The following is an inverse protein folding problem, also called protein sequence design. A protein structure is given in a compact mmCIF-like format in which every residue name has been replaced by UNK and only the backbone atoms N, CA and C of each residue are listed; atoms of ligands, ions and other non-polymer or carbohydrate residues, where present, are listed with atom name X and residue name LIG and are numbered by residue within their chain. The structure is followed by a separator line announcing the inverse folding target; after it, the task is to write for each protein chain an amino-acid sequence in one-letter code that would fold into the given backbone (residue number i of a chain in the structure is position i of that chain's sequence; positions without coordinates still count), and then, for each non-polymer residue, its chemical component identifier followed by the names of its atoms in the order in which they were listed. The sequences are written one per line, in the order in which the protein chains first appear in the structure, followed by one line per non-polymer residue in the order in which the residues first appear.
data_IF_931279223908
#
_entry.id   IF_931279223908
#
_cell.length_a   1.000
_cell.length_b   1.000
_cell.length_c   1.000
_cell.angle_alpha   90.00
_cell.angle_beta   90.00
_cell.angle_gamma   90.00
#
_symmetry.space_group_name_H-M   'P 1'
#
loop_
_entity.id
_entity.type
_entity.pdbx_description
1 polymer ?
#
# COMPACT_ATOMS: atom_id res chain seq x y z
N UNK A 1 -23.80 -5.63 -81.20
CA UNK A 1 -22.72 -5.75 -81.18
C UNK A 1 -21.05 -5.11 -80.96
N UNK A 2 -20.29 -5.55 -80.33
CA UNK A 2 -18.92 -4.76 -79.86
C UNK A 2 -18.52 -3.52 -80.16
N UNK A 3 -18.40 -2.80 -79.04
CA UNK A 3 -17.31 -3.17 -77.98
C UNK A 3 -16.63 -2.09 -77.81
N UNK A 4 -16.32 -1.77 -76.65
CA UNK A 4 -15.57 0.07 -76.46
C UNK A 4 -14.39 -0.77 -75.99
N UNK A 5 -13.46 -0.39 -76.07
CA UNK A 5 -11.79 -0.95 -75.37
C UNK A 5 -11.28 0.74 -75.52
N UNK A 6 -10.80 1.48 -74.25
CA UNK A 6 -9.37 2.27 -74.44
C UNK A 6 -9.12 1.93 -73.01
N UNK A 7 -7.87 1.14 -72.42
CA UNK A 7 -7.07 1.32 -71.59
C UNK A 7 -6.47 2.97 -71.93
N UNK A 8 -5.33 3.27 -71.14
CA UNK A 8 -5.19 2.43 -69.88
C UNK A 8 -4.70 3.81 -68.71
N UNK A 9 -4.33 3.19 -67.45
CA UNK A 9 -2.91 3.74 -66.73
C UNK A 9 -3.56 4.13 -65.24
N UNK A 10 -2.82 3.27 -64.34
CA UNK A 10 -2.42 3.35 -63.01
C UNK A 10 -3.77 3.66 -62.00
N UNK A 11 -3.51 3.15 -60.52
CA UNK A 11 -2.52 3.15 -59.60
C UNK A 11 -2.49 2.35 -58.08
N UNK A 12 -1.72 1.29 -58.10
CA UNK A 12 -1.31 0.49 -57.17
C UNK A 12 -1.63 0.99 -55.64
N UNK A 13 -3.15 0.53 -55.25
CA UNK A 13 -3.82 0.64 -53.75
C UNK A 13 -3.81 -0.44 -52.79
N UNK A 14 -2.89 -1.58 -52.55
CA UNK A 14 -2.63 -2.55 -51.50
C UNK A 14 -3.80 -2.06 -50.69
N UNK A 15 -5.12 -3.21 -50.77
CA UNK A 15 -5.38 -2.66 -49.13
C UNK A 15 -4.97 -3.09 -47.72
N UNK A 16 -5.12 -2.25 -47.05
CA UNK A 16 -4.31 -2.38 -45.62
C UNK A 16 -5.04 -3.77 -44.70
N UNK A 17 -4.02 -4.28 -44.77
CA UNK A 17 -3.94 -5.93 -43.62
C UNK A 17 -4.98 -5.42 -42.54
N UNK A 18 -6.09 -5.60 -42.34
CA UNK A 18 -7.03 -5.97 -40.94
C UNK A 18 -6.06 -6.19 -40.21
N UNK A 19 -5.21 -5.58 -39.25
CA UNK A 19 -4.79 -6.09 -38.02
C UNK A 19 -5.57 -6.63 -37.00
N UNK A 20 -6.16 -8.22 -36.66
CA UNK A 20 -6.76 -8.55 -35.46
C UNK A 20 -6.57 -7.56 -34.53
N UNK A 21 -7.51 -7.34 -33.43
CA UNK A 21 -6.94 -7.19 -32.03
C UNK A 21 -6.71 -7.33 -31.40
N UNK A 22 -5.46 -7.39 -30.81
CA UNK A 22 -4.52 -8.48 -30.21
C UNK A 22 -5.41 -8.01 -28.81
N UNK A 23 -6.39 -8.82 -28.09
CA UNK A 23 -7.34 -8.67 -26.70
C UNK A 23 -6.30 -8.31 -25.56
N UNK A 24 -5.97 -7.07 -25.22
CA UNK A 24 -5.32 -6.63 -23.66
C UNK A 24 -5.99 -7.38 -23.00
N UNK A 25 -5.72 -8.56 -22.19
CA UNK A 25 -5.83 -8.82 -20.95
C UNK A 25 -6.15 -7.72 -20.01
N UNK A 26 -7.37 -7.85 -18.95
CA UNK A 26 -6.89 -6.98 -18.06
C UNK A 26 -6.24 -5.88 -17.21
N UNK A 27 -5.88 -5.07 -17.31
CA UNK A 27 -5.21 -4.14 -16.22
C UNK A 27 -6.31 -4.32 -15.03
N UNK A 28 -6.56 -4.99 -13.83
CA UNK A 28 -7.43 -4.62 -12.90
C UNK A 28 -6.80 -3.24 -12.35
N UNK A 29 -7.71 -2.18 -12.84
CA UNK A 29 -7.35 -1.25 -12.16
C UNK A 29 -7.57 -0.91 -10.62
N UNK A 30 -6.87 -0.15 -10.09
CA UNK A 30 -6.28 -0.20 -8.46
C UNK A 30 -7.39 -0.77 -7.61
N UNK A 31 -7.24 -1.47 -7.03
CA UNK A 31 -7.64 -1.80 -5.46
C UNK A 31 -8.05 -0.76 -4.66
N UNK A 32 -8.89 0.42 -4.44
CA UNK A 32 -8.75 0.65 -3.01
C UNK A 32 -10.51 -0.07 -2.65
N UNK A 33 -10.31 -0.40 -1.26
CA UNK A 33 -10.92 0.59 -0.03
C UNK A 33 -9.89 0.53 0.85
N UNK A 34 -8.66 1.48 0.99
CA UNK A 34 -8.00 2.11 1.90
C UNK A 34 -8.82 2.20 3.33
N UNK A 35 -8.65 1.63 4.79
CA UNK A 35 -9.12 1.37 5.64
C UNK A 35 -9.63 -0.38 5.77
N UNK A 36 -8.10 -1.33 6.03
CA UNK A 36 -8.87 -2.38 6.03
C UNK A 36 -9.30 -2.81 7.08
N UNK A 37 -10.22 -3.64 7.18
CA UNK A 37 -10.85 -3.75 8.32
C UNK A 37 -10.36 -4.89 9.48
N UNK A 38 -10.21 -4.64 10.54
CA UNK A 38 -9.33 -5.58 11.14
C UNK A 38 -9.21 -7.34 11.33
N UNK A 39 -8.48 -7.77 10.90
CA UNK A 39 -8.46 -9.16 10.47
C UNK A 39 -8.97 -10.22 12.19
N UNK A 40 -8.93 -9.00 12.80
CA UNK A 40 -9.58 -10.30 13.89
C UNK A 40 -9.78 -9.23 15.47
N UNK A 41 -10.45 -9.54 16.38
CA UNK A 41 -10.81 -8.96 17.89
C UNK A 41 -9.02 -8.01 18.48
N UNK A 42 -8.20 -8.45 18.66
CA UNK A 42 -6.99 -8.61 19.04
C UNK A 42 -6.47 -7.23 17.90
N UNK A 43 -6.66 -7.11 16.37
CA UNK A 43 -6.49 -6.10 15.50
C UNK A 43 -7.12 -5.55 15.69
N UNK A 44 -8.62 -5.45 15.57
CA UNK A 44 -9.72 -4.33 16.35
C UNK A 44 -8.93 -3.59 17.69
N UNK A 45 -8.94 -3.98 18.86
CA UNK A 45 -7.84 -3.18 19.68
C UNK A 45 -6.96 -2.40 19.69
N UNK A 46 -5.91 -2.94 18.79
CA UNK A 46 -5.02 -2.84 18.04
C UNK A 46 -5.06 -1.18 17.28
N UNK A 47 -6.02 -1.13 16.31
CA UNK A 47 -6.38 0.11 15.69
C UNK A 47 -6.89 0.91 16.76
N UNK A 48 -8.03 0.41 17.55
CA UNK A 48 -8.58 1.54 18.61
C UNK A 48 -7.66 1.84 19.53
N UNK A 49 -6.19 1.51 19.64
CA UNK A 49 -5.06 1.75 20.40
C UNK A 49 -3.95 2.87 19.40
N UNK A 50 -3.93 2.42 17.80
CA UNK A 50 -3.54 3.45 17.42
C UNK A 50 -4.55 4.85 17.05
N UNK A 51 -5.56 4.44 17.04
CA UNK A 51 -6.56 5.88 17.10
C UNK A 51 -6.71 6.65 18.24
N UNK A 52 -6.09 6.34 19.45
CA UNK A 52 -6.56 6.89 20.60
C UNK A 52 -5.54 7.11 21.44
N UNK A 53 -4.32 6.97 21.17
CA UNK A 53 -2.91 7.29 21.35
C UNK A 53 -2.27 8.48 20.32
N UNK A 54 -0.94 9.13 20.71
CA UNK A 54 0.17 9.60 20.23
C UNK A 54 0.45 9.41 18.62
N UNK A 55 -0.08 7.80 18.79
CA UNK A 55 0.16 7.32 17.36
C UNK A 55 -0.64 8.59 16.23
N UNK A 56 -1.82 8.43 16.64
CA UNK A 56 -2.61 9.24 15.06
C UNK A 56 -2.31 10.18 14.53
N UNK A 57 -1.52 11.22 16.28
CA UNK A 57 -1.42 12.93 15.88
C UNK A 57 0.13 12.65 15.10
N UNK A 58 0.64 11.48 14.77
CA UNK A 58 2.05 11.54 14.23
C UNK A 58 1.85 10.69 13.05
N UNK A 59 0.87 9.67 12.99
CA UNK A 59 1.25 8.87 11.64
C UNK A 59 -0.31 8.80 10.88
N UNK A 60 -0.23 8.83 9.72
CA UNK A 60 -1.61 8.20 8.67
C UNK A 60 -1.73 7.10 9.14
N UNK A 61 -2.79 6.64 8.94
CA UNK A 61 -3.32 5.56 8.43
C UNK A 61 -4.76 5.02 7.74
N UNK A 62 -4.74 5.47 6.49
CA UNK A 62 -6.17 5.49 5.40
C UNK A 62 -6.96 5.06 5.83
N UNK A 63 -8.98 5.24 5.95
CA UNK A 63 -9.29 5.01 6.47
C UNK A 63 -9.89 4.59 7.89
N UNK A 64 -9.04 5.10 8.95
CA UNK A 64 -8.91 5.31 10.52
C UNK A 64 -8.68 7.25 10.35
N UNK A 65 -9.15 7.40 11.77
CA UNK A 65 -9.33 8.84 12.67
C UNK A 65 -7.39 9.12 12.15
N UNK A 66 -6.74 8.38 12.40
CA UNK A 66 -5.08 8.77 12.13
C UNK A 66 -4.41 9.07 10.85
N UNK A 67 -4.37 10.49 11.02
CA UNK A 67 -4.46 11.37 10.27
C UNK A 67 -2.89 12.62 10.15
N UNK A 68 -1.89 12.34 11.25
CA UNK A 68 -1.10 12.47 11.28
C UNK A 68 0.26 12.47 10.19
N UNK A 69 0.95 14.02 10.31
CA UNK A 69 2.28 14.16 9.26
C UNK A 69 3.71 14.08 9.49
N UNK A 70 3.82 14.19 10.80
CA UNK A 70 5.43 13.70 11.43
C UNK A 70 5.84 12.61 10.98
N UNK A 71 5.32 11.57 11.12
CA UNK A 71 5.74 10.39 11.14
C UNK A 71 5.28 9.86 9.80
N UNK A 72 6.26 8.38 8.84
CA UNK A 72 5.77 7.85 8.00
C UNK A 72 4.28 7.36 7.78
N UNK A 73 3.31 7.45 6.12
CA UNK A 73 2.44 6.50 6.43
C UNK A 73 2.44 5.39 7.13
N UNK A 74 1.55 4.61 7.95
CA UNK A 74 1.25 3.77 7.63
C UNK A 74 0.61 2.38 7.38
N UNK A 75 -0.56 3.11 6.37
CA UNK A 75 -1.64 2.52 5.49
C UNK A 75 -0.73 1.24 5.03
N UNK A 76 0.47 1.08 4.44
CA UNK A 76 0.95 -0.17 3.66
C UNK A 76 2.26 -0.96 4.82
N UNK A 77 2.09 -0.59 5.86
CA UNK A 77 3.54 -0.70 6.80
C UNK A 77 3.77 -2.39 6.61
N UNK A 78 3.05 -3.18 6.39
CA UNK A 78 3.15 -4.56 6.53
C UNK A 78 3.93 -5.15 4.67
N UNK A 79 3.21 -4.35 3.99
CA UNK A 79 4.21 -4.19 2.26
C UNK A 79 5.60 -4.01 2.62
N UNK A 80 6.18 -3.76 3.72
CA UNK A 80 7.90 -3.55 3.87
C UNK A 80 8.65 -4.42 4.02
N UNK A 81 9.66 -4.73 3.54
CA UNK A 81 10.06 -5.63 4.09
C UNK A 81 11.40 -5.25 5.21
N UNK A 82 11.49 -4.01 5.45
CA UNK A 82 12.34 -2.76 6.59
C UNK A 82 11.43 -1.69 7.65
N UNK A 83 11.94 -1.67 8.35
CA UNK A 83 11.12 -0.45 8.80
C UNK A 83 12.56 0.48 9.61
N UNK A 84 12.00 1.16 10.76
CA UNK A 84 12.77 2.65 11.34
C UNK A 84 13.66 3.31 10.07
N UNK A 85 13.37 2.94 9.00
CA UNK A 85 14.01 3.89 8.04
C UNK A 85 15.25 2.73 7.53
N UNK A 86 14.83 1.27 7.30
CA UNK A 86 15.66 0.48 6.87
C UNK A 86 16.65 -0.05 8.21
N UNK A 87 16.39 -0.05 9.23
CA UNK A 87 17.23 -0.52 10.17
C UNK A 87 17.03 -1.64 10.41
N UNK A 88 16.00 -2.02 10.40
CA UNK A 88 15.19 -3.48 11.12
C UNK A 88 14.25 -3.78 10.38
N UNK A 89 14.45 -5.46 10.30
CA UNK A 89 13.43 -6.35 9.37
C UNK A 89 11.98 -5.90 9.93
N UNK A 90 10.89 -6.16 9.27
CA UNK A 90 9.66 -5.75 9.47
C UNK A 90 8.56 -7.45 9.98
N UNK A 91 9.32 -7.63 11.19
CA UNK A 91 9.06 -8.70 11.34
C UNK A 91 8.01 -8.07 12.98
N UNK A 92 7.09 -9.68 13.58
CA UNK A 92 6.52 -8.53 14.92
C UNK A 92 7.82 -8.03 15.45
N UNK A 93 8.49 -8.95 15.88
CA UNK A 93 9.46 -9.08 17.25
C UNK A 93 10.17 -7.39 17.69
N UNK A 94 10.56 -7.39 16.15
CA UNK A 94 11.44 -5.65 15.78
C UNK A 94 10.52 -4.69 15.59
N UNK A 95 9.19 -5.02 15.37
CA UNK A 95 8.16 -4.11 14.93
C UNK A 95 8.05 -3.51 16.81
N UNK A 96 7.42 -4.73 17.80
CA UNK A 96 7.35 -4.83 18.42
C UNK A 96 8.58 -4.34 19.83
N UNK A 97 9.98 -4.03 19.23
CA UNK A 97 11.10 -3.55 20.46
C UNK A 97 10.69 -2.26 19.59
N UNK A 98 10.87 -1.78 18.24
CA UNK A 98 11.11 -0.56 17.91
C UNK A 98 9.73 0.18 18.43
N UNK A 99 8.62 -0.45 18.50
CA UNK A 99 7.18 0.42 18.78
C UNK A 99 7.50 0.95 20.23
N UNK A 100 7.96 -0.67 21.37
CA UNK A 100 7.96 0.02 23.11
C UNK A 100 9.23 0.73 23.50
N UNK A 101 10.29 0.99 22.24
CA UNK A 101 11.23 2.12 22.95
C UNK A 101 12.53 2.11 21.61
N UNK A 102 11.83 3.02 20.67
CA UNK A 102 12.78 3.58 19.64
C UNK A 102 14.12 3.74 19.76
N UNK A 103 14.44 4.12 20.87
CA UNK A 103 15.89 5.05 20.77
C UNK A 103 16.49 4.15 21.72
N UNK A 104 16.07 3.01 21.55
CA UNK A 104 17.44 1.74 21.93
C UNK A 104 17.46 1.11 20.46
N UNK A 105 16.97 1.23 19.57
CA UNK A 105 17.16 0.22 18.62
C UNK A 105 17.74 1.53 17.29
N UNK A 106 17.90 3.13 17.66
CA UNK A 106 17.90 3.81 16.79
C UNK A 106 18.23 5.13 17.26
N UNK A 107 18.72 5.44 18.66
CA UNK A 107 18.71 6.86 19.17
C UNK A 107 19.07 8.32 18.95
N UNK A 108 18.13 8.95 19.10
CA UNK A 108 18.07 10.26 18.56
C UNK A 108 16.89 10.65 17.23
N UNK A 109 16.29 9.47 16.99
CA UNK A 109 14.76 9.66 16.20
C UNK A 109 13.69 10.48 17.14
N UNK A 110 12.73 10.69 16.18
CA UNK A 110 11.81 11.89 17.04
C UNK A 110 10.86 10.93 17.38
N UNK A 111 10.31 9.60 16.95
CA UNK A 111 9.50 8.42 17.52
C UNK A 111 9.61 8.39 19.45
N UNK A 112 8.94 8.91 20.45
CA UNK A 112 9.40 8.58 21.44
C UNK A 112 8.96 7.40 22.05
N UNK A 113 9.79 6.64 23.21
CA UNK A 113 9.17 5.59 23.69
C UNK A 113 7.37 5.55 23.95
N UNK A 114 7.16 4.04 23.63
CA UNK A 114 5.31 4.49 23.76
C UNK A 114 5.04 3.42 24.94
N UNK A 115 4.36 4.31 26.30
CA UNK A 115 4.24 3.59 27.44
C UNK A 115 2.70 2.64 27.07
N UNK A 116 2.64 1.61 26.52
CA UNK A 116 1.75 0.52 26.05
C UNK A 116 1.94 -0.58 27.10
N UNK A 117 0.51 -1.27 27.30
CA UNK A 117 0.35 -2.45 28.43
C UNK A 117 1.11 -3.42 27.16
N UNK A 118 1.61 -4.36 27.98
CA UNK A 118 2.13 -5.62 26.95
C UNK A 118 0.77 -6.09 25.67
N UNK A 119 -0.48 -6.07 26.47
CA UNK A 119 -1.80 -6.37 25.58
C UNK A 119 -1.65 -5.70 24.67
N UNK A 120 -1.50 -4.02 25.08
CA UNK A 120 -1.70 -3.40 23.79
C UNK A 120 -1.01 -2.95 22.68
N UNK A 121 0.49 -3.18 23.29
CA UNK A 121 1.63 -3.35 22.60
C UNK A 121 1.10 -4.54 21.28
N UNK A 122 1.21 -5.97 22.14
CA UNK A 122 0.64 -6.77 21.12
C UNK A 122 -0.14 -6.35 20.06
N UNK A 123 -1.45 -5.98 20.57
CA UNK A 123 -2.74 -5.95 19.57
C UNK A 123 -2.15 -4.68 18.65
N UNK A 124 -1.51 -3.34 18.76
CA UNK A 124 -0.86 -2.56 18.22
C UNK A 124 0.06 -3.45 16.54
N UNK A 125 0.73 -4.25 17.51
CA UNK A 125 1.38 -4.36 16.37
C UNK A 125 0.62 -5.71 15.10
N UNK A 126 -0.30 -6.21 15.91
CA UNK A 126 -0.90 -7.19 15.02
C UNK A 126 -1.77 -6.30 13.84
N UNK A 127 -1.95 -4.98 14.66
CA UNK A 127 -2.64 -4.60 13.64
C UNK A 127 -1.99 -3.82 12.65
N UNK A 128 -1.21 -3.74 13.16
CA UNK A 128 -0.08 -3.05 11.88
C UNK A 128 0.82 -3.74 10.71
N UNK A 129 0.92 -4.88 11.34
CA UNK A 129 1.37 -6.32 10.53
C UNK A 129 -0.10 -7.02 9.50
N UNK A 130 -1.07 -6.39 9.71
CA UNK A 130 -2.68 -6.59 8.75
C UNK A 130 -2.28 -5.29 7.58
N UNK A 131 -1.36 -4.39 7.52
CA UNK A 131 -1.88 -3.20 7.04
C UNK A 131 -0.99 -3.20 5.63
N UNK A 132 -1.48 -4.11 4.59
CA UNK A 132 -0.52 -4.47 3.34
C UNK A 132 -0.67 -3.45 2.08
#
# INVERSE_FOLDING_TARGET
MRGVLRDPARQHGLPHRRRAARAVRGVAGAAEPTGQEPASELAARGRSVLETTACASCHTVVGTSASGDVGPDLTHVASRDRIAAETIPNDIGHMADWISNSQTVKPGNLMPPQPLSPQDLRAVVTYLQGLE
#
